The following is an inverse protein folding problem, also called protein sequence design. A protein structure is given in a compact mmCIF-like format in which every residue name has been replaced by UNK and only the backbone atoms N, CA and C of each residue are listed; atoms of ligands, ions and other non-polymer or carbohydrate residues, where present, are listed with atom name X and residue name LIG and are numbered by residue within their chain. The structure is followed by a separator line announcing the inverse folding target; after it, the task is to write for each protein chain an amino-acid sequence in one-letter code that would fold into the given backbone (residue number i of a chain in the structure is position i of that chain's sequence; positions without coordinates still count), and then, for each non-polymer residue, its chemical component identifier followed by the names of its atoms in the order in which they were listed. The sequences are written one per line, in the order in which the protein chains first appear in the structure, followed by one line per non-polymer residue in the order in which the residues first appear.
data_IF_339846517475
#
_entry.id   IF_339846517475
#
_cell.length_a   1.000
_cell.length_b   1.000
_cell.length_c   1.000
_cell.angle_alpha   90.00
_cell.angle_beta   90.00
_cell.angle_gamma   90.00
#
_symmetry.space_group_name_H-M   'P 1'
#
loop_
_entity.id
_entity.type
_entity.pdbx_description
1 polymer ?
#
# COMPACT_ATOMS: atom_id res chain seq x y z
N UNK A 1 -25.40 -20.78 -18.09
CA UNK A 1 -26.86 -19.91 -18.10
C UNK A 1 -27.72 -21.28 -17.35
N UNK A 2 -27.51 -20.74 -16.12
CA UNK A 2 -29.31 -21.36 -15.07
C UNK A 2 -29.71 -20.46 -14.23
N UNK A 3 -30.58 -19.27 -14.98
CA UNK A 3 -31.22 -19.07 -13.97
C UNK A 3 -32.41 -19.68 -13.40
N UNK A 4 -32.55 -19.72 -12.14
CA UNK A 4 -33.19 -20.85 -11.30
C UNK A 4 -33.87 -20.10 -10.22
N UNK A 5 -35.05 -20.28 -11.11
CA UNK A 5 -36.37 -19.48 -9.86
C UNK A 5 -37.20 -20.92 -9.39
N UNK A 6 -36.51 -22.18 -9.34
CA UNK A 6 -37.25 -23.57 -8.52
C UNK A 6 -36.73 -23.56 -7.26
N UNK A 7 -36.34 -22.95 -6.56
CA UNK A 7 -35.58 -22.93 -5.59
C UNK A 7 -34.41 -23.60 -5.23
N UNK A 8 -33.37 -24.21 -6.46
CA UNK A 8 -32.15 -24.57 -6.32
C UNK A 8 -30.95 -23.67 -5.83
N UNK A 9 -31.28 -22.45 -4.98
CA UNK A 9 -29.91 -22.02 -4.42
C UNK A 9 -29.25 -22.83 -3.60
N UNK A 10 -27.79 -21.50 -3.41
CA UNK A 10 -26.92 -22.43 -2.27
C UNK A 10 -27.81 -23.02 -1.09
N UNK A 11 -27.73 -24.31 -0.53
CA UNK A 11 -27.92 -24.74 0.64
C UNK A 11 -27.83 -24.51 2.05
N UNK A 12 -27.12 -23.91 1.83
CA UNK A 12 -26.53 -23.22 3.49
C UNK A 12 -26.46 -21.68 4.04
N UNK A 13 -26.77 -21.41 5.13
CA UNK A 13 -27.14 -19.73 5.54
C UNK A 13 -24.87 -19.09 5.45
N UNK A 14 -25.29 -17.57 4.66
CA UNK A 14 -24.30 -17.14 4.04
C UNK A 14 -24.81 -15.73 4.85
N UNK A 15 -24.13 -15.15 5.80
CA UNK A 15 -24.12 -13.46 6.17
C UNK A 15 -23.07 -12.94 5.93
N UNK A 16 -22.61 -11.61 5.76
CA UNK A 16 -21.74 -10.68 5.35
C UNK A 16 -19.98 -10.99 6.07
N UNK A 17 -20.34 -12.38 7.30
CA UNK A 17 -19.15 -12.43 7.89
C UNK A 17 -18.82 -13.56 7.38
N UNK A 18 -19.52 -14.40 6.23
CA UNK A 18 -19.01 -15.41 5.82
C UNK A 18 -18.16 -15.67 4.51
N UNK A 19 -18.79 -14.43 3.72
CA UNK A 19 -18.43 -14.33 2.59
C UNK A 19 -17.99 -12.71 2.10
N UNK A 20 -17.33 -12.40 0.97
CA UNK A 20 -16.65 -11.26 0.70
C UNK A 20 -16.57 -11.04 -0.47
N UNK A 21 -17.04 -10.05 -1.72
CA UNK A 21 -17.33 -10.06 -2.94
C UNK A 21 -17.19 -8.73 -3.34
N UNK A 22 -16.66 -8.94 -4.96
CA UNK A 22 -16.18 -7.50 -5.46
C UNK A 22 -16.64 -8.24 -6.94
N UNK A 23 -17.04 -6.89 -7.99
CA UNK A 23 -17.55 -6.91 -9.34
C UNK A 23 -17.03 -5.97 -10.10
N UNK A 24 -17.75 -6.27 -11.59
CA UNK A 24 -17.41 -5.38 -12.84
C UNK A 24 -19.12 -5.57 -13.41
N UNK A 25 -19.51 -4.00 -13.89
CA UNK A 25 -18.87 -2.76 -14.17
C UNK A 25 -19.04 -1.58 -13.59
N UNK A 26 -17.56 -0.88 -14.43
CA UNK A 26 -18.40 0.20 -13.99
C UNK A 26 -19.66 0.58 -14.48
N UNK A 27 -20.30 1.16 -13.44
CA UNK A 27 -21.57 2.46 -14.58
C UNK A 27 -20.89 3.82 -15.04
N UNK A 28 -20.75 4.24 -16.01
CA UNK A 28 -20.18 5.51 -16.28
C UNK A 28 -20.67 6.17 -14.91
N UNK A 29 -19.43 7.50 -14.14
CA UNK A 29 -19.86 8.54 -13.88
C UNK A 29 -21.08 8.28 -12.96
N UNK A 30 -21.04 7.45 -11.62
CA UNK A 30 -22.51 7.16 -10.99
C UNK A 30 -21.55 6.32 -9.89
N UNK A 31 -22.33 6.15 -8.81
CA UNK A 31 -22.44 5.54 -7.63
C UNK A 31 -22.40 3.82 -7.68
N UNK A 32 -21.43 3.28 -7.05
CA UNK A 32 -21.17 1.78 -6.92
C UNK A 32 -22.55 1.27 -6.12
N UNK A 33 -23.49 0.49 -7.26
CA UNK A 33 -24.70 -0.59 -6.46
C UNK A 33 -24.73 -1.27 -5.48
N UNK A 34 -25.93 -0.76 -4.41
CA UNK A 34 -25.91 -1.01 -3.17
C UNK A 34 -26.72 -2.58 -3.72
N UNK A 35 -25.84 -3.80 -2.58
CA UNK A 35 -26.25 -4.87 -2.98
C UNK A 35 -26.55 -5.20 -1.14
N UNK A 36 -27.63 -6.38 -1.63
CA UNK A 36 -28.43 -7.06 -0.14
C UNK A 36 -28.39 -8.55 -0.74
N UNK A 37 -28.13 -9.56 0.54
CA UNK A 37 -28.75 -10.91 0.61
C UNK A 37 -30.32 -11.16 1.33
N UNK A 38 -31.00 -11.68 0.41
CA UNK A 38 -32.40 -11.90 0.80
C UNK A 38 -32.23 -13.32 1.03
N UNK A 39 -32.51 -14.04 2.14
CA UNK A 39 -32.71 -15.52 2.75
C UNK A 39 -34.15 -15.83 2.02
N UNK A 40 -34.17 -17.30 1.76
CA UNK A 40 -35.56 -17.54 1.96
C UNK A 40 -35.66 -19.08 2.17
N UNK A 41 -36.54 -19.46 3.02
CA UNK A 41 -36.83 -20.94 3.40
C UNK A 41 -38.10 -21.60 2.65
N UNK A 42 -37.50 -22.52 2.39
CA UNK A 42 -38.33 -23.63 1.58
C UNK A 42 -38.31 -25.26 2.31
N UNK A 43 -38.97 -25.82 2.75
CA UNK A 43 -38.68 -27.59 2.99
C UNK A 43 -37.93 -27.78 4.19
N UNK A 44 -37.62 -26.55 4.92
CA UNK A 44 -36.35 -26.92 5.94
C UNK A 44 -35.02 -26.22 5.68
N UNK A 45 -35.10 -26.03 4.48
CA UNK A 45 -33.75 -25.38 3.83
C UNK A 45 -33.14 -23.87 3.49
N UNK A 46 -32.49 -23.02 3.82
CA UNK A 46 -32.29 -22.08 3.72
C UNK A 46 -31.55 -21.72 2.78
N UNK A 47 -31.73 -20.96 1.59
CA UNK A 47 -31.67 -20.39 0.48
C UNK A 47 -30.57 -18.93 0.68
N UNK A 48 -30.04 -18.11 0.17
CA UNK A 48 -29.53 -17.03 0.01
C UNK A 48 -29.71 -16.79 -1.27
N UNK A 49 -30.43 -15.68 -1.59
CA UNK A 49 -30.22 -14.87 -2.98
C UNK A 49 -29.66 -13.52 -3.36
N UNK A 50 -28.89 -12.91 -3.82
CA UNK A 50 -28.32 -11.65 -3.61
C UNK A 50 -29.28 -10.73 -5.06
N UNK A 51 -29.47 -9.73 -3.99
CA UNK A 51 -30.47 -8.84 -5.10
C UNK A 51 -29.54 -7.55 -4.94
N UNK A 52 -29.91 -6.71 -6.26
CA UNK A 52 -29.41 -5.26 -6.57
C UNK A 52 -30.82 -4.24 -6.02
N UNK A 53 -30.20 -3.27 -5.52
CA UNK A 53 -30.97 -2.05 -4.71
C UNK A 53 -31.59 -1.64 -5.62
N UNK A 54 -33.54 -2.00 -5.65
CA UNK A 54 -34.29 -1.09 -6.93
C UNK A 54 -34.27 -2.45 -8.11
N UNK A 55 -34.05 -3.67 -8.44
CA UNK A 55 -34.25 -4.70 -9.12
C UNK A 55 -35.09 -5.50 -8.63
N UNK A 56 -35.58 -6.41 -9.84
CA UNK A 56 -36.34 -7.33 -9.68
C UNK A 56 -35.76 -8.73 -9.26
N UNK A 57 -34.65 -8.66 -10.17
CA UNK A 57 -33.86 -10.17 -10.44
C UNK A 57 -33.41 -10.56 -8.82
N UNK A 58 -33.06 -11.52 -9.04
CA UNK A 58 -31.94 -12.59 -8.30
C UNK A 58 -31.31 -13.53 -8.67
N UNK A 59 -29.94 -13.57 -8.97
CA UNK A 59 -29.05 -14.40 -9.50
C UNK A 59 -28.52 -15.40 -8.96
N UNK A 60 -28.37 -16.54 -9.53
CA UNK A 60 -27.05 -17.72 -8.78
C UNK A 60 -26.11 -18.37 -10.05
N UNK A 61 -25.16 -18.49 -9.39
CA UNK A 61 -24.06 -19.21 -10.45
C UNK A 61 -22.92 -19.51 -9.77
N UNK A 62 -22.98 -20.94 -9.21
CA UNK A 62 -21.60 -21.56 -8.96
C UNK A 62 -21.19 -22.14 -9.96
N UNK A 63 -19.86 -22.37 -10.68
CA UNK A 63 -19.30 -23.11 -11.34
C UNK A 63 -18.64 -24.54 -10.72
N UNK A 64 -19.20 -25.50 -10.85
CA UNK A 64 -18.57 -26.94 -10.44
C UNK A 64 -17.56 -26.89 -10.29
N UNK A 65 -17.18 -27.45 -9.09
CA UNK A 65 -15.95 -27.49 -7.93
C UNK A 65 -15.63 -26.18 -7.80
N UNK A 66 -16.26 -24.78 -7.78
CA UNK A 66 -15.77 -23.77 -7.18
C UNK A 66 -16.67 -23.27 -5.75
N UNK A 67 -16.30 -22.47 -4.56
CA UNK A 67 -17.12 -21.96 -3.30
C UNK A 67 -17.15 -20.67 -3.68
N UNK A 68 -16.70 -20.07 -4.84
CA UNK A 68 -17.21 -18.53 -5.39
C UNK A 68 -18.42 -18.46 -6.14
N UNK A 69 -19.16 -17.53 -5.95
CA UNK A 69 -20.67 -16.83 -6.19
C UNK A 69 -20.60 -16.50 -7.22
N UNK A 70 -20.51 -16.17 -8.97
CA UNK A 70 -20.46 -16.09 -9.86
C UNK A 70 -21.63 -14.91 -10.11
N UNK A 71 -21.84 -13.44 -10.38
CA UNK A 71 -23.21 -12.71 -11.03
C UNK A 71 -23.18 -12.32 -12.39
N UNK A 72 -23.71 -12.50 -13.17
CA UNK A 72 -23.76 -12.05 -13.83
C UNK A 72 -24.82 -10.80 -14.44
N UNK A 73 -24.36 -9.93 -14.75
CA UNK A 73 -25.48 -8.54 -15.34
C UNK A 73 -26.14 -8.63 -16.76
N UNK A 74 -27.21 -9.05 -16.82
CA UNK A 74 -28.22 -9.20 -17.95
C UNK A 74 -28.65 -7.88 -18.92
N UNK A 75 -27.83 -7.60 -19.40
CA UNK A 75 -28.35 -6.55 -20.51
C UNK A 75 -28.77 -7.01 -21.45
N UNK A 76 -29.46 -7.80 -21.65
CA UNK A 76 -30.58 -8.10 -22.94
C UNK A 76 -29.77 -8.94 -23.71
N UNK A 77 -29.30 -9.89 -23.87
CA UNK A 77 -29.36 -10.76 -25.00
C UNK A 77 -28.21 -9.95 -26.10
N UNK A 78 -27.17 -9.05 -25.72
CA UNK A 78 -26.47 -8.71 -26.35
C UNK A 78 -24.80 -8.92 -25.32
N UNK A 79 -23.69 -9.52 -26.21
CA UNK A 79 -22.41 -9.68 -25.65
C UNK A 79 -22.11 -11.17 -24.48
N UNK A 80 -21.97 -12.47 -25.44
CA UNK A 80 -21.07 -13.26 -24.85
C UNK A 80 -19.89 -12.45 -24.52
N UNK A 81 -19.45 -11.94 -23.14
CA UNK A 81 -17.73 -11.74 -23.35
C UNK A 81 -17.94 -11.89 -21.59
N UNK A 82 -16.83 -12.06 -21.18
CA UNK A 82 -16.57 -12.65 -19.67
C UNK A 82 -16.16 -11.62 -18.83
N UNK A 83 -17.65 -10.19 -18.90
CA UNK A 83 -17.22 -8.74 -18.28
C UNK A 83 -18.26 -8.92 -17.75
N UNK A 84 -19.53 -9.14 -17.41
CA UNK A 84 -20.39 -8.75 -16.21
C UNK A 84 -20.36 -9.60 -15.03
N UNK A 85 -19.33 -9.63 -13.98
CA UNK A 85 -19.06 -10.97 -13.12
C UNK A 85 -18.92 -9.82 -12.02
N UNK A 86 -19.71 -10.12 -11.06
CA UNK A 86 -19.49 -9.89 -9.45
C UNK A 86 -19.00 -11.53 -9.15
N UNK A 87 -17.54 -11.34 -8.33
CA UNK A 87 -17.21 -12.41 -7.75
C UNK A 87 -17.75 -12.89 -6.43
N UNK A 88 -18.03 -13.43 -5.52
CA UNK A 88 -17.80 -13.36 -4.20
C UNK A 88 -17.84 -15.00 -3.57
N UNK A 89 -16.10 -14.44 -2.96
CA UNK A 89 -15.20 -15.51 -2.47
C UNK A 89 -15.72 -15.77 -0.81
N UNK A 90 -15.45 -17.15 -0.91
CA UNK A 90 -15.53 -17.51 0.98
C UNK A 90 -14.31 -16.30 1.50
N UNK A 91 -14.51 -15.83 2.70
CA UNK A 91 -13.66 -15.35 3.65
C UNK A 91 -12.81 -16.61 4.33
N UNK A 92 -11.66 -16.64 3.89
CA UNK A 92 -10.43 -17.67 3.92
C UNK A 92 -10.34 -18.12 5.76
N UNK A 93 -10.39 -19.33 6.28
CA UNK A 93 -10.73 -19.42 7.29
C UNK A 93 -9.09 -19.30 8.13
N UNK A 94 -9.69 -17.57 8.56
CA UNK A 94 -8.23 -16.87 8.96
C UNK A 94 -7.64 -17.12 10.13
N UNK A 95 -6.20 -17.64 10.00
CA UNK A 95 -5.23 -17.62 10.89
C UNK A 95 -5.03 -16.48 11.55
N UNK A 96 -5.44 -16.22 13.06
CA UNK A 96 -5.45 -14.94 13.49
C UNK A 96 -4.15 -14.30 13.23
N UNK A 97 -3.88 -13.08 12.07
CA UNK A 97 -3.07 -12.16 12.05
C UNK A 97 -3.32 -11.15 12.89
N UNK A 98 -2.53 -10.16 12.68
CA UNK A 98 -2.95 -8.68 13.46
C UNK A 98 -3.71 -7.75 12.38
N UNK A 99 -4.55 -7.03 12.73
CA UNK A 99 -5.43 -6.51 11.87
C UNK A 99 -3.95 -5.29 11.19
N UNK A 100 -4.61 -4.72 10.29
CA UNK A 100 -3.99 -3.98 9.21
C UNK A 100 -4.56 -2.92 9.09
N UNK A 101 -3.39 -1.67 9.19
CA UNK A 101 -3.75 -0.23 9.24
C UNK A 101 -3.77 0.38 8.60
N UNK A 102 -3.79 0.76 7.07
CA UNK A 102 -3.02 1.54 5.84
C UNK A 102 -3.42 2.90 5.62
N UNK A 103 -2.49 3.53 5.44
CA UNK A 103 -2.75 5.52 5.24
C UNK A 103 -2.10 5.32 4.09
N UNK A 104 -2.48 5.95 3.22
CA UNK A 104 -2.11 6.83 1.93
C UNK A 104 -2.05 8.28 2.01
N UNK A 105 -0.71 8.68 1.75
CA UNK A 105 -0.25 9.84 1.56
C UNK A 105 0.04 9.89 0.17
N UNK A 106 -1.32 10.89 -0.33
CA UNK A 106 -1.22 10.63 -1.55
C UNK A 106 -0.84 12.59 -2.08
N UNK A 107 -0.03 12.14 -2.87
CA UNK A 107 0.55 13.88 -3.59
C UNK A 107 -0.95 14.42 -4.53
N UNK A 108 -1.37 15.18 -4.78
CA UNK A 108 -3.02 15.85 -4.94
C UNK A 108 -2.26 17.14 -5.80
N UNK A 109 -0.75 17.20 -6.48
CA UNK A 109 -0.56 18.18 -7.17
C UNK A 109 -1.14 17.91 -8.54
N UNK A 110 -0.83 18.67 -9.46
CA UNK A 110 -0.86 18.89 -10.97
C UNK A 110 -0.56 17.58 -11.70
N UNK A 111 0.45 17.21 -11.22
CA UNK A 111 1.14 15.47 -11.90
C UNK A 111 0.46 14.36 -11.84
N UNK A 112 -0.14 14.62 -10.44
CA UNK A 112 -0.77 13.12 -9.60
C UNK A 112 -1.85 12.40 -10.27
N UNK A 113 -2.61 13.55 -11.31
CA UNK A 113 -4.15 13.07 -11.70
C UNK A 113 -4.01 11.68 -12.19
N UNK A 114 -3.21 11.60 -13.27
CA UNK A 114 -3.39 9.98 -13.68
C UNK A 114 -2.78 8.67 -12.34
N UNK A 115 -2.55 9.15 -11.62
CA UNK A 115 -1.97 8.31 -10.51
C UNK A 115 -3.40 8.14 -9.45
N UNK A 116 -4.12 9.31 -9.57
CA UNK A 116 -5.38 9.28 -8.84
C UNK A 116 -6.40 8.74 -9.28
N UNK A 117 -6.39 8.22 -10.21
CA UNK A 117 -7.90 7.78 -10.98
C UNK A 117 -7.50 6.66 -10.95
N UNK A 118 -6.32 5.89 -11.46
CA UNK A 118 -5.78 4.33 -11.15
C UNK A 118 -6.25 3.98 -9.86
N UNK A 119 -5.68 4.61 -9.02
CA UNK A 119 -5.79 4.50 -7.40
C UNK A 119 -7.28 4.20 -7.02
N UNK A 120 -7.92 5.46 -7.60
CA UNK A 120 -9.65 5.11 -7.85
C UNK A 120 -10.38 4.18 -8.18
N UNK A 121 -9.98 3.51 -9.44
CA UNK A 121 -10.40 2.93 -9.85
C UNK A 121 -9.34 0.85 -9.50
N UNK A 122 -8.57 1.10 -8.71
CA UNK A 122 -7.81 -0.66 -8.50
C UNK A 122 -8.18 -0.79 -6.78
N UNK A 123 -8.57 0.61 -6.29
CA UNK A 123 -8.72 0.51 -4.68
C UNK A 123 -9.19 -0.96 -4.31
N UNK A 124 -10.41 -1.37 -5.07
CA UNK A 124 -10.80 -2.59 -4.84
C UNK A 124 -10.13 -3.74 -4.74
N UNK A 125 -9.30 -3.62 -6.29
CA UNK A 125 -8.20 -4.64 -6.14
C UNK A 125 -7.28 -4.98 -5.28
N UNK A 126 -6.76 -4.01 -4.65
CA UNK A 126 -5.60 -3.90 -3.69
C UNK A 126 -6.56 -4.44 -2.37
N UNK A 127 -7.84 -4.21 -2.01
CA UNK A 127 -8.55 -4.93 -1.02
C UNK A 127 -8.63 -6.79 -1.04
N UNK A 128 -9.19 -7.13 -2.69
CA UNK A 128 -9.25 -8.23 -2.89
C UNK A 128 -7.82 -8.81 -2.65
N UNK A 129 -6.70 -8.38 -3.27
CA UNK A 129 -5.65 -9.16 -3.34
C UNK A 129 -5.43 -9.13 -1.77
N UNK A 130 -5.79 -8.45 -0.68
CA UNK A 130 -5.13 -8.74 0.78
C UNK A 130 -6.12 -9.83 1.48
N UNK A 131 -7.21 -9.83 0.90
CA UNK A 131 -7.86 -10.60 1.35
C UNK A 131 -8.03 -12.04 1.02
N UNK A 132 -8.42 -12.20 -0.67
CA UNK A 132 -7.39 -13.22 -0.71
C UNK A 132 -6.52 -14.45 -0.61
N UNK A 133 -5.69 -13.29 -0.13
CA UNK A 133 -3.98 -13.77 0.23
C UNK A 133 -4.60 -14.71 1.76
N UNK A 134 -5.73 -14.57 2.22
CA UNK A 134 -6.35 -15.64 3.44
C UNK A 134 -5.58 -15.05 5.06
N UNK A 135 -4.50 -13.80 4.53
CA UNK A 135 -3.99 -13.09 5.85
C UNK A 135 -4.91 -12.00 6.66
N UNK A 136 -6.00 -12.01 6.03
CA UNK A 136 -6.86 -10.73 6.66
C UNK A 136 -8.48 -11.04 6.30
N UNK A 137 -9.15 -10.68 7.73
CA UNK A 137 -10.11 -11.07 7.23
C UNK A 137 -10.80 -8.69 6.87
N UNK A 138 -11.65 -9.31 5.90
CA UNK A 138 -12.19 -7.53 5.24
C UNK A 138 -12.52 -6.83 6.31
N UNK A 139 -12.87 -7.21 8.18
CA UNK A 139 -13.07 -6.18 8.82
C UNK A 139 -11.54 -5.84 9.45
N UNK A 140 -10.98 -6.48 9.30
CA UNK A 140 -9.48 -5.96 10.30
C UNK A 140 -8.46 -5.47 9.15
N UNK A 141 -9.09 -4.48 8.08
CA UNK A 141 -8.41 -3.84 6.98
C UNK A 141 -9.11 -2.61 7.16
N UNK A 142 -8.12 -1.34 7.57
CA UNK A 142 -8.50 -0.18 8.02
C UNK A 142 -7.67 0.95 6.88
N UNK A 143 -8.32 1.72 5.85
CA UNK A 143 -7.95 2.59 5.32
C UNK A 143 -7.81 3.85 5.55
N UNK A 144 -6.59 4.26 6.04
CA UNK A 144 -6.89 6.03 5.97
C UNK A 144 -6.20 6.52 4.62
N UNK A 145 -6.42 7.92 4.26
CA UNK A 145 -6.07 9.04 3.33
C UNK A 145 -5.67 10.11 3.70
N UNK A 146 -4.42 10.51 3.76
CA UNK A 146 -4.33 11.99 4.14
C UNK A 146 -3.32 12.76 2.22
N UNK A 147 -4.36 13.68 1.77
CA UNK A 147 -3.85 14.10 0.77
C UNK A 147 -2.83 15.13 0.93
N UNK A 148 -2.11 15.54 -0.04
CA UNK A 148 -1.43 16.75 0.58
C UNK A 148 -0.85 17.76 -0.81
N UNK A 149 -0.60 18.93 -1.09
CA UNK A 149 -0.21 19.69 -2.21
C UNK A 149 1.29 20.25 -1.49
N UNK A 150 1.11 21.33 -1.76
CA UNK A 150 2.18 22.79 -1.55
C UNK A 150 1.62 23.50 -0.13
N UNK A 151 2.74 24.36 0.49
CA UNK A 151 2.89 25.12 1.01
C UNK A 151 2.24 26.96 0.16
N UNK A 152 1.71 27.52 1.06
CA UNK A 152 1.87 29.33 0.30
C UNK A 152 2.86 30.06 0.31
N UNK A 153 3.58 30.99 -0.78
CA UNK A 153 2.74 31.02 -1.51
C UNK A 153 2.35 30.00 -3.31
N UNK A 154 2.96 29.10 -3.33
CA UNK A 154 3.11 28.20 -4.07
C UNK A 154 1.19 27.64 -4.62
N UNK A 155 0.71 26.86 -3.71
CA UNK A 155 -0.48 26.81 -3.52
C UNK A 155 -0.93 27.71 -2.20
N UNK A 156 -2.02 27.98 -2.69
CA UNK A 156 -3.42 28.65 -1.68
C UNK A 156 -4.37 27.67 -1.26
N UNK A 157 -4.66 26.34 -1.90
CA UNK A 157 -5.93 25.50 -1.63
C UNK A 157 -5.76 24.82 -0.29
N UNK A 158 -4.86 23.63 0.11
CA UNK A 158 -4.64 23.34 1.41
C UNK A 158 -3.11 22.87 1.02
N UNK A 159 -2.56 22.53 2.45
CA UNK A 159 -1.34 21.64 2.66
C UNK A 159 -1.45 20.41 2.94
N UNK A 160 -2.56 20.17 3.69
CA UNK A 160 -2.72 18.69 3.97
C UNK A 160 -4.67 18.46 3.87
N UNK A 161 -4.93 17.33 3.51
CA UNK A 161 -6.27 17.10 4.21
C UNK A 161 -6.17 16.01 4.46
N UNK A 162 -6.93 15.43 5.46
CA UNK A 162 -6.84 14.21 6.07
C UNK A 162 -8.56 13.35 6.16
N UNK A 163 -8.55 12.41 5.44
CA UNK A 163 -9.63 11.51 5.93
C UNK A 163 -9.16 10.44 6.95
N UNK A 164 -10.50 9.94 7.91
CA UNK A 164 -9.95 9.23 8.68
C UNK A 164 -9.92 7.62 8.06
N UNK A 165 -9.74 6.76 9.44
CA UNK A 165 -9.69 5.62 9.34
C UNK A 165 -10.90 4.57 8.94
N UNK A 166 -11.18 3.88 7.79
CA UNK A 166 -12.49 3.75 7.52
C UNK A 166 -12.23 1.92 7.14
N UNK A 167 -13.00 1.19 7.42
CA UNK A 167 -12.88 -0.73 6.57
C UNK A 167 -14.16 -0.22 5.72
N UNK A 168 -14.74 0.64 5.18
CA UNK A 168 -15.79 0.54 3.85
C UNK A 168 -14.91 1.00 2.81
N UNK A 169 -14.45 0.07 2.00
CA UNK A 169 -13.38 0.38 0.77
C UNK A 169 -14.54 1.48 0.01
N UNK A 170 -15.93 1.36 -0.35
CA UNK A 170 -16.48 2.56 -0.91
C UNK A 170 -16.29 3.88 -0.43
N UNK A 171 -16.00 3.96 0.89
CA UNK A 171 -15.64 5.77 1.82
C UNK A 171 -14.13 5.62 1.08
N UNK A 172 -13.39 4.67 0.74
CA UNK A 172 -11.71 4.86 0.37
C UNK A 172 -12.01 5.51 -1.00
N UNK A 173 -12.71 4.83 -1.94
CA UNK A 173 -13.27 4.91 -3.18
C UNK A 173 -13.73 6.45 -3.54
N UNK A 174 -14.51 6.75 -2.35
CA UNK A 174 -15.33 7.78 -2.49
C UNK A 174 -13.94 9.38 -2.38
N UNK A 175 -13.54 9.00 -1.22
CA UNK A 175 -12.37 10.01 -0.53
C UNK A 175 -11.22 10.47 -1.91
N UNK A 176 -10.64 9.28 -2.54
CA UNK A 176 -9.97 9.26 -3.63
C UNK A 176 -10.80 9.93 -4.56
N UNK A 177 -12.07 10.04 -5.21
CA UNK A 177 -12.51 10.04 -6.25
C UNK A 177 -12.98 11.77 -5.81
N UNK A 178 -13.04 12.28 -4.47
CA UNK A 178 -12.91 14.17 -4.31
C UNK A 178 -11.87 14.53 -4.46
N UNK A 179 -11.10 13.57 -4.73
CA UNK A 179 -9.11 14.05 -5.31
C UNK A 179 -9.14 14.90 -6.38
N UNK A 180 -8.87 15.90 -7.04
CA UNK A 180 -8.52 16.76 -7.93
C UNK A 180 -7.39 17.15 -7.78
N UNK A 181 -6.29 16.57 -8.77
CA UNK A 181 -4.79 16.94 -9.34
C UNK A 181 -4.42 18.48 -9.58
N UNK A 182 -4.34 19.32 -8.59
CA UNK A 182 -4.11 20.84 -9.05
C UNK A 182 -3.21 21.40 -8.37
N UNK A 183 -2.47 22.82 -8.52
CA UNK A 183 -1.81 23.35 -7.73
C UNK A 183 -0.11 22.97 -7.42
N UNK A 184 0.59 22.91 -7.05
CA UNK A 184 2.28 22.89 -6.91
C UNK A 184 2.38 24.08 -7.10
N UNK A 185 3.97 24.12 -7.77
CA UNK A 185 4.39 25.01 -8.32
C UNK A 185 5.83 25.56 -8.31
N UNK A 186 6.67 24.48 -7.53
CA UNK A 186 8.23 25.15 -7.61
C UNK A 186 8.81 23.70 -7.35
N UNK A 187 7.93 22.53 -7.56
CA UNK A 187 8.47 20.88 -7.76
C UNK A 187 8.55 20.08 -6.38
N UNK A 188 8.67 20.36 -5.41
CA UNK A 188 9.08 19.85 -4.47
C UNK A 188 7.76 20.10 -3.24
N UNK A 189 7.58 19.52 -2.51
CA UNK A 189 6.06 19.43 -2.33
C UNK A 189 5.79 18.97 -0.72
N UNK A 190 4.46 19.11 -0.19
CA UNK A 190 4.29 19.06 1.49
C UNK A 190 4.56 17.58 1.99
N UNK A 191 5.15 16.74 1.60
CA UNK A 191 4.77 15.34 2.24
C UNK A 191 5.66 15.43 3.33
N UNK A 192 6.64 16.19 4.21
CA UNK A 192 6.83 16.15 5.57
C UNK A 192 5.57 16.68 6.66
N UNK A 193 4.59 17.64 5.88
CA UNK A 193 3.64 17.58 6.50
C UNK A 193 2.79 16.10 6.58
N UNK A 194 2.52 15.74 5.70
CA UNK A 194 1.49 14.77 5.46
C UNK A 194 1.95 13.25 6.19
N UNK A 195 3.14 13.46 6.55
CA UNK A 195 4.26 12.08 7.42
C UNK A 195 4.30 12.98 8.78
N UNK A 196 4.02 14.01 9.18
CA UNK A 196 3.68 15.02 10.55
C UNK A 196 1.88 14.69 10.75
N UNK A 197 1.10 14.39 10.26
CA UNK A 197 -0.28 14.16 10.48
C UNK A 197 -0.49 12.23 10.09
N UNK A 198 0.08 11.64 9.54
CA UNK A 198 0.21 10.34 9.98
C UNK A 198 0.41 9.99 11.15
N UNK A 199 1.54 10.54 11.63
CA UNK A 199 1.80 10.27 13.20
C UNK A 199 0.42 10.50 14.03
N UNK A 200 -0.85 11.25 13.61
CA UNK A 200 -1.77 11.80 14.66
C UNK A 200 -3.14 11.08 14.32
N UNK A 201 -3.10 10.39 13.39
CA UNK A 201 -4.22 9.42 12.75
C UNK A 201 -4.78 8.34 14.33
N UNK A 202 -5.73 8.19 13.99
CA UNK A 202 -6.38 7.03 15.09
C UNK A 202 -5.97 5.59 14.55
N UNK A 203 -4.48 5.44 14.75
CA UNK A 203 -4.02 3.58 14.19
C UNK A 203 -4.41 2.78 15.60
N UNK A 204 -5.05 1.65 15.15
CA UNK A 204 -5.36 0.26 16.33
C UNK A 204 -3.89 0.19 16.91
N UNK A 205 -4.41 0.67 17.99
CA UNK A 205 -2.66 -0.70 18.83
C UNK A 205 -2.05 -1.31 18.67
N UNK A 206 -3.18 -2.81 18.61
CA UNK A 206 -2.72 -3.84 18.10
C UNK A 206 -2.53 -4.19 16.63
N UNK A 207 -2.21 -2.78 15.41
CA UNK A 207 -2.94 -3.39 14.24
C UNK A 207 -1.47 -3.23 13.77
N UNK A 208 -0.82 -4.01 12.64
CA UNK A 208 -0.02 -4.03 11.53
C UNK A 208 0.20 -2.82 10.96
N UNK A 209 0.91 -1.72 11.02
CA UNK A 209 0.69 -0.12 10.36
C UNK A 209 1.33 0.03 9.47
N UNK A 210 1.18 0.84 8.55
CA UNK A 210 1.78 0.73 7.01
C UNK A 210 1.49 2.56 6.57
N UNK A 211 2.39 3.37 6.13
CA UNK A 211 2.29 4.27 5.30
C UNK A 211 2.81 3.86 3.77
N UNK A 212 1.81 4.21 3.12
CA UNK A 212 1.65 4.54 1.70
C UNK A 212 2.38 5.97 1.27
N UNK A 213 3.35 6.31 0.78
CA UNK A 213 3.52 7.74 0.40
C UNK A 213 3.47 7.39 -1.49
N UNK A 214 2.37 8.24 -2.29
CA UNK A 214 1.89 8.04 -3.69
C UNK A 214 3.08 9.40 -4.16
N UNK A 215 3.83 9.65 -5.21
CA UNK A 215 4.49 11.07 -5.10
C UNK A 215 5.51 10.70 -6.33
N UNK A 216 5.15 11.81 -7.32
CA UNK A 216 6.47 12.19 -8.42
C UNK A 216 7.21 13.19 -7.99
N UNK A 217 7.68 13.60 -6.97
CA UNK A 217 8.27 15.05 -6.31
C UNK A 217 8.64 14.71 -5.01
N UNK A 218 10.11 15.29 -4.76
CA UNK A 218 9.95 15.31 -3.81
C UNK A 218 10.35 16.34 -2.27
N UNK A 219 10.09 16.37 -1.14
CA UNK A 219 9.82 16.64 0.03
C UNK A 219 10.80 18.11 0.05
N UNK A 220 10.03 19.56 0.18
CA UNK A 220 10.96 20.62 0.35
C UNK A 220 12.40 20.45 1.38
N UNK A 221 13.27 20.96 1.10
CA UNK A 221 14.66 21.14 1.70
C UNK A 221 15.85 20.28 1.59
N UNK A 222 15.17 19.50 0.86
CA UNK A 222 16.03 18.36 0.58
C UNK A 222 17.39 19.42 -0.35
N UNK A 223 16.81 20.01 -0.73
CA UNK A 223 18.20 20.96 -1.84
C UNK A 223 17.99 20.46 -3.41
N UNK A 224 16.89 20.26 -3.73
CA UNK A 224 16.49 20.36 -4.86
C UNK A 224 16.40 21.63 -5.82
N UNK A 225 16.40 21.91 -7.01
CA UNK A 225 16.80 22.86 -7.53
C UNK A 225 15.17 23.48 -7.76
N UNK A 226 15.09 24.82 -7.66
CA UNK A 226 14.30 25.54 -7.48
C UNK A 226 12.72 25.88 -6.57
N UNK A 227 13.20 25.00 -4.98
CA UNK A 227 12.32 24.84 -4.30
C UNK A 227 12.16 26.21 -3.61
N UNK A 228 11.29 26.47 -3.05
CA UNK A 228 10.40 27.68 -2.27
C UNK A 228 10.49 27.55 -1.31
N UNK A 229 11.06 26.12 -0.69
CA UNK A 229 11.04 26.42 0.68
C UNK A 229 12.56 25.47 0.91
N UNK A 230 13.95 25.75 1.09
CA UNK A 230 14.92 25.25 0.56
C UNK A 230 15.38 25.33 2.39
N UNK A 231 14.94 25.60 2.96
CA UNK A 231 15.01 25.11 4.61
C UNK A 231 14.20 24.05 5.29
N UNK A 232 13.37 23.67 4.57
CA UNK A 232 12.55 22.32 4.51
C UNK A 232 11.34 22.80 5.17
N UNK A 233 9.73 21.72 5.41
CA UNK A 233 8.46 22.69 6.07
C UNK A 233 8.91 23.63 6.91
N UNK A 234 8.13 24.48 6.30
CA UNK A 234 7.61 26.02 7.14
C UNK A 234 7.28 25.73 8.43
N UNK A 235 6.11 24.49 8.91
CA UNK A 235 5.91 23.91 10.22
C UNK A 235 7.11 23.48 10.95
N UNK A 236 8.45 23.10 10.16
CA UNK A 236 9.58 22.72 11.17
C UNK A 236 9.27 21.20 11.08
N UNK A 237 8.14 20.26 10.56
CA UNK A 237 8.04 19.15 10.05
C UNK A 237 9.32 18.45 9.10
N UNK A 238 10.40 17.70 10.40
CA UNK A 238 11.66 17.06 9.95
C UNK A 238 11.32 15.90 9.43
N UNK A 239 11.63 15.26 7.95
CA UNK A 239 10.62 14.23 7.46
C UNK A 239 11.92 13.35 8.25
N UNK A 240 12.86 13.15 8.49
CA UNK A 240 13.90 12.36 8.22
C UNK A 240 13.65 11.90 10.23
N UNK A 241 13.09 12.96 10.98
CA UNK A 241 12.99 12.89 12.15
C UNK A 241 10.96 12.17 12.67
N UNK A 242 10.27 12.41 11.28
CA UNK A 242 9.05 11.85 11.93
C UNK A 242 9.29 10.05 11.55
N UNK A 243 9.94 10.25 10.13
CA UNK A 243 10.55 8.47 9.61
C UNK A 243 11.54 8.23 11.13
N UNK A 244 11.75 8.65 12.03
CA UNK A 244 12.74 8.05 12.66
C UNK A 244 11.47 7.07 13.70
N UNK A 245 9.97 8.48 14.51
CA UNK A 245 9.39 8.32 15.04
C UNK A 245 8.40 6.90 14.80
N UNK A 246 7.88 7.24 13.16
CA UNK A 246 6.96 5.73 12.68
C UNK A 246 7.93 4.61 13.35
N UNK A 247 9.24 4.62 12.68
CA UNK A 247 9.85 3.48 13.17
C UNK A 247 10.26 3.29 14.29
N UNK A 248 10.13 4.01 15.63
CA UNK A 248 10.23 3.64 17.23
C UNK A 248 8.48 3.30 17.32
N UNK A 249 7.64 3.73 16.46
CA UNK A 249 5.78 3.29 16.55
C UNK A 249 5.30 2.18 16.09
N UNK A 250 6.63 1.53 15.35
CA UNK A 250 6.33 0.18 14.64
C UNK A 250 5.68 0.29 13.46
N UNK A 251 5.33 1.74 12.70
CA UNK A 251 4.98 2.33 11.42
C UNK A 251 5.83 2.25 10.52
N UNK A 252 5.31 1.36 9.45
CA UNK A 252 6.64 1.49 8.47
C UNK A 252 5.94 2.06 6.93
N UNK A 253 6.72 2.93 6.54
CA UNK A 253 6.90 4.05 5.45
C UNK A 253 7.32 3.10 3.97
N UNK A 254 6.35 3.16 3.06
CA UNK A 254 6.52 2.40 2.07
C UNK A 254 6.87 4.03 0.85
N UNK A 255 7.23 4.32 0.19
CA UNK A 255 7.21 5.40 -1.32
C UNK A 255 6.82 4.41 -2.39
N UNK A 256 5.90 4.97 -2.91
CA UNK A 256 5.43 4.34 -4.22
C UNK A 256 6.35 5.87 -5.46
N UNK A 257 7.46 6.18 -5.53
CA UNK A 257 8.50 6.64 -6.43
C UNK A 257 7.42 6.36 -7.81
N UNK A 258 6.49 7.96 -8.38
CA UNK A 258 6.09 7.92 -9.57
C UNK A 258 6.71 8.28 -10.74
N UNK A 259 6.93 7.29 -11.92
CA UNK A 259 8.26 7.23 -12.53
C UNK A 259 7.63 7.90 -13.91
N UNK A 260 8.20 8.54 -15.30
CA UNK A 260 9.37 9.08 -15.15
C UNK A 260 9.95 10.47 -13.98
N UNK A 261 8.84 11.27 -13.79
CA UNK A 261 8.98 12.05 -13.26
C UNK A 261 9.98 12.91 -12.09
N UNK A 262 9.97 11.57 -11.25
CA UNK A 262 10.80 11.44 -9.69
C UNK A 262 12.28 11.20 -10.32
N UNK A 263 12.49 10.21 -11.06
CA UNK A 263 14.04 10.17 -11.33
C UNK A 263 14.46 10.63 -12.53
N UNK A 264 13.93 11.44 -13.36
CA UNK A 264 14.12 12.14 -14.21
C UNK A 264 14.51 13.91 -14.38
N UNK A 265 13.66 14.33 -13.38
CA UNK A 265 13.45 15.78 -12.76
C UNK A 265 14.75 16.08 -11.38
N UNK A 266 14.26 15.23 -10.59
CA UNK A 266 14.93 15.50 -9.42
C UNK A 266 16.23 14.33 -9.42
N UNK A 267 17.34 15.46 -7.86
CA UNK A 267 18.92 15.06 -8.47
C UNK A 267 19.13 14.01 -7.10
N UNK A 268 18.08 14.22 -6.13
CA UNK A 268 18.26 13.72 -4.60
C UNK A 268 17.39 13.27 -4.20
N UNK A 269 16.30 13.10 -4.76
CA UNK A 269 14.79 12.38 -4.58
C UNK A 269 14.85 11.12 -4.15
N UNK A 270 15.07 10.45 -5.31
CA UNK A 270 15.29 9.18 -4.96
C UNK A 270 16.51 8.14 -3.89
N UNK A 271 17.21 9.03 -3.68
CA UNK A 271 18.19 8.50 -2.61
C UNK A 271 17.93 9.14 -1.30
N UNK A 272 17.19 10.42 -0.93
CA UNK A 272 16.35 10.75 0.02
C UNK A 272 15.31 10.13 0.50
N UNK A 273 14.69 9.20 -0.36
CA UNK A 273 13.57 8.36 -0.10
C UNK A 273 13.94 7.46 0.38
N UNK A 274 15.14 6.63 -0.45
CA UNK A 274 15.49 5.47 -0.35
C UNK A 274 16.72 5.13 1.26
N UNK A 275 17.07 5.99 1.84
CA UNK A 275 17.42 6.53 3.40
C UNK A 275 15.99 6.43 4.10
N UNK A 276 15.07 7.32 3.73
CA UNK A 276 14.01 7.64 4.40
C UNK A 276 13.13 6.09 5.25
N UNK A 277 13.06 5.34 4.16
CA UNK A 277 12.08 4.93 4.34
C UNK A 277 13.29 3.07 5.04
N UNK A 278 14.06 3.32 4.71
CA UNK A 278 15.23 2.57 5.58
C UNK A 278 14.98 2.53 7.12
N UNK A 279 14.53 3.63 7.60
CA UNK A 279 14.61 4.08 8.88
C UNK A 279 13.10 3.81 9.94
N UNK A 280 12.56 2.57 8.86
CA UNK A 280 11.25 2.33 9.16
C UNK A 280 11.49 0.71 8.72
N UNK A 281 11.97 0.28 8.31
CA UNK A 281 12.01 -0.94 7.66
C UNK A 281 11.23 -1.23 6.31
N UNK A 282 11.13 0.25 5.38
CA UNK A 282 10.26 0.00 4.36
C UNK A 282 10.89 -0.03 3.10
N UNK A 283 10.34 0.16 1.87
CA UNK A 283 11.16 0.86 0.73
C UNK A 283 10.57 1.35 -0.23
N UNK A 284 11.60 2.31 -1.04
CA UNK A 284 10.98 2.82 -2.21
C UNK A 284 10.90 1.75 -3.24
N UNK A 285 9.81 2.05 -4.12
CA UNK A 285 9.41 1.06 -5.24
C UNK A 285 8.97 1.77 -6.22
N UNK A 286 9.72 1.89 -7.25
CA UNK A 286 9.54 2.85 -8.71
C UNK A 286 8.28 2.49 -9.42
N UNK A 287 7.27 3.40 -9.90
CA UNK A 287 5.91 2.81 -10.44
C UNK A 287 6.30 3.15 -11.93
N UNK A 288 6.53 3.15 -12.78
CA UNK A 288 6.60 3.36 -13.97
C UNK A 288 5.44 3.11 -14.96
N UNK A 289 4.65 1.91 -14.42
CA UNK A 289 3.23 1.67 -15.76
C UNK A 289 2.41 1.82 -14.17
N UNK A 290 1.52 2.17 -14.34
CA UNK A 290 0.35 2.31 -13.40
C UNK A 290 -0.47 1.38 -13.35
N UNK A 291 -0.62 0.10 -14.30
CA UNK A 291 -1.73 -1.24 -13.94
C UNK A 291 -0.56 -1.92 -13.04
N UNK A 292 0.22 -1.85 -12.55
CA UNK A 292 0.69 -2.30 -11.42
C UNK A 292 0.74 -1.96 -9.85
N UNK A 293 0.28 -0.61 -9.74
CA UNK A 293 -0.15 0.21 -8.78
C UNK A 293 -0.67 -0.48 -7.61
N UNK A 294 -1.85 -1.31 -7.78
CA UNK A 294 -2.39 -2.31 -7.12
C UNK A 294 -1.29 -3.02 -6.22
N UNK A 295 -1.07 -4.03 -7.16
CA UNK A 295 0.37 -5.42 -6.71
C UNK A 295 1.25 -4.49 -6.21
N UNK A 296 1.61 -3.38 -6.20
CA UNK A 296 2.53 -2.78 -5.48
C UNK A 296 1.79 -2.50 -4.06
N UNK A 297 1.05 -2.01 -3.91
CA UNK A 297 0.38 -1.71 -2.59
C UNK A 297 0.01 -3.10 -1.75
N UNK A 298 -0.46 -3.18 -2.61
CA UNK A 298 -0.67 -5.25 -1.81
C UNK A 298 0.14 -6.01 -1.59
N UNK A 299 1.29 -5.91 -2.07
CA UNK A 299 2.57 -6.34 -2.26
C UNK A 299 3.45 -5.77 -0.73
N UNK A 300 3.65 -4.55 -0.55
CA UNK A 300 3.78 -4.02 0.01
C UNK A 300 3.31 -4.07 1.80
N UNK A 301 1.97 -4.33 1.70
CA UNK A 301 1.43 -4.68 2.85
C UNK A 301 1.89 -6.08 3.55
N UNK A 302 1.42 -6.53 2.27
CA UNK A 302 2.01 -8.59 2.73
C UNK A 302 3.06 -8.84 3.57
N UNK A 303 4.63 -7.82 2.57
CA UNK A 303 5.59 -8.21 3.01
C UNK A 303 5.72 -7.71 5.00
N UNK A 304 4.94 -6.37 5.07
CA UNK A 304 5.42 -5.61 6.04
C UNK A 304 4.34 -6.63 7.02
N UNK A 305 3.41 -7.21 6.83
CA UNK A 305 2.43 -7.74 7.91
C UNK A 305 3.44 -9.45 8.03
N UNK A 306 3.73 -9.81 6.96
CA UNK A 306 4.86 -11.41 7.48
C UNK A 306 6.62 -10.46 8.58
N UNK A 307 6.73 -9.36 7.87
CA UNK A 307 7.74 -8.29 9.16
C UNK A 307 7.91 -8.60 10.25
N UNK A 308 6.06 -8.10 10.28
CA UNK A 308 5.50 -7.77 11.95
C UNK A 308 5.19 -9.19 12.66
N UNK A 309 4.42 -10.51 12.35
CA UNK A 309 4.96 -11.58 12.47
C UNK A 309 5.90 -12.25 13.08
N UNK A 310 7.20 -11.69 12.47
CA UNK A 310 8.60 -12.41 13.09
C UNK A 310 9.22 -11.17 14.13
N UNK A 311 8.99 -9.69 14.06
CA UNK A 311 9.50 -8.89 14.90
C UNK A 311 8.60 -9.21 16.29
N UNK A 312 6.96 -9.48 16.19
CA UNK A 312 6.77 -9.79 17.19
C UNK A 312 6.68 -10.76 18.06
N UNK A 313 7.24 -12.21 17.43
CA UNK A 313 7.83 -13.25 17.57
C UNK A 313 9.37 -13.37 18.23
N UNK A 314 10.21 -12.91 18.00
CA UNK A 314 11.71 -12.71 18.05
C UNK A 314 11.92 -11.23 18.91
N UNK A 315 11.08 -10.23 18.46
CA UNK A 315 11.56 -8.82 19.47
C UNK A 315 12.63 -9.26 20.80
N UNK A 316 11.82 -10.31 21.90
CA UNK A 316 12.62 -10.39 23.36
C UNK A 316 14.20 -11.09 22.84
N UNK A 317 13.88 -11.93 22.23
CA UNK A 317 15.17 -12.91 21.76
C UNK A 317 16.22 -11.76 21.00
N UNK A 318 15.87 -10.75 20.29
CA UNK A 318 16.57 -9.70 19.26
C UNK A 318 17.50 -8.82 20.41
N UNK A 319 16.53 -8.72 21.19
CA UNK A 319 17.09 -7.64 22.35
C UNK A 319 17.85 -8.05 23.74
N UNK A 320 17.41 -9.53 23.91
CA UNK A 320 18.26 -10.08 24.59
C UNK A 320 19.84 -10.46 24.34
N UNK A 321 19.95 -10.30 22.78
CA UNK A 321 21.25 -10.98 21.93
C UNK A 321 22.00 -9.46 21.81
N UNK A 322 21.32 -8.90 21.30
CA UNK A 322 22.20 -7.12 21.67
C UNK A 322 22.52 -6.48 23.06
N UNK A 323 21.43 -6.97 24.35
CA UNK A 323 21.98 -6.13 25.56
C UNK A 323 23.10 -7.31 26.45
N UNK A 324 22.74 -8.29 26.42
CA UNK A 324 23.31 -9.02 26.94
C UNK A 324 24.35 -9.82 26.67
N UNK A 325 24.31 -10.20 24.93
CA UNK A 325 25.36 -11.17 24.67
C UNK A 325 26.07 -9.86 24.08
N UNK A 326 25.88 -8.35 23.69
CA UNK A 326 26.58 -7.93 22.82
C UNK A 326 26.94 -7.74 21.48
N UNK A 327 26.22 -8.55 20.92
CA UNK A 327 26.13 -8.75 19.46
C UNK A 327 25.68 -7.77 18.67
N UNK A 328 26.33 -7.50 17.60
CA UNK A 328 25.68 -6.35 16.33
C UNK A 328 24.61 -6.84 15.68
N UNK A 329 23.53 -6.12 15.43
CA UNK A 329 22.46 -6.33 14.79
C UNK A 329 23.27 -7.19 13.51
N UNK A 330 24.04 -6.84 12.56
CA UNK A 330 24.49 -8.25 11.85
C UNK A 330 24.40 -9.39 12.35
N UNK A 331 25.48 -9.70 13.18
CA UNK A 331 25.66 -10.98 13.99
C UNK A 331 24.49 -11.91 14.49
N UNK A 332 23.57 -10.70 15.20
CA UNK A 332 21.87 -10.88 15.38
C UNK A 332 21.54 -11.46 13.58
N UNK A 333 21.14 -10.75 13.20
CA UNK A 333 20.55 -11.05 11.94
C UNK A 333 21.49 -12.58 11.01
N UNK A 334 22.51 -12.74 10.97
CA UNK A 334 23.09 -14.11 10.32
C UNK A 334 22.81 -14.90 11.49
N UNK A 335 22.46 -14.77 12.62
CA UNK A 335 21.89 -16.21 13.31
C UNK A 335 20.42 -16.64 13.45
N UNK A 336 19.79 -15.68 13.31
CA UNK A 336 18.31 -15.83 12.96
C UNK A 336 18.33 -15.89 11.77
N UNK A 337 18.27 -15.67 10.38
CA UNK A 337 18.51 -16.46 9.22
C UNK A 337 18.29 -17.90 9.04
N UNK A 338 20.23 -17.83 10.08
CA UNK A 338 20.30 -19.49 10.18
C UNK A 338 19.20 -20.55 10.72
N UNK A 339 18.74 -19.83 11.79
CA UNK A 339 17.39 -20.31 12.35
C UNK A 339 16.08 -20.44 11.18
N UNK A 340 15.86 -19.33 10.67
CA UNK A 340 14.58 -19.22 9.28
C UNK A 340 14.94 -20.12 8.74
N UNK A 341 16.43 -20.76 7.80
CA UNK A 341 16.41 -21.54 6.79
C UNK A 341 16.24 -22.86 7.55
N UNK A 342 16.68 -23.34 8.72
CA UNK A 342 16.40 -24.64 9.30
C UNK A 342 14.58 -24.64 9.87
N UNK A 343 14.33 -23.75 10.06
CA UNK A 343 12.79 -23.93 10.11
C UNK A 343 11.90 -24.07 9.02
N UNK A 344 12.31 -23.51 7.77
CA UNK A 344 11.77 -23.20 6.71
C UNK A 344 11.05 -22.03 6.77
N UNK A 345 11.45 -21.36 7.08
CA UNK A 345 10.57 -19.68 7.11
C UNK A 345 10.08 -19.20 6.23
N UNK A 346 8.80 -19.01 5.74
CA UNK A 346 8.71 -18.25 4.73
C UNK A 346 8.06 -17.01 4.89
N UNK A 347 8.37 -15.52 3.55
CA UNK A 347 7.93 -14.29 3.81
C UNK A 347 7.76 -14.26 2.52
N UNK A 348 6.33 -13.25 2.23
CA UNK A 348 5.50 -12.64 1.20
C UNK A 348 6.77 -11.80 0.38
N UNK A 349 7.29 -11.69 -0.60
CA UNK A 349 7.96 -10.68 -0.84
C UNK A 349 7.54 -10.25 -2.40
N UNK A 350 7.20 -8.77 -2.39
CA UNK A 350 7.11 -7.95 -3.66
C UNK A 350 8.60 -8.20 -4.40
N UNK A 351 8.19 -8.90 -5.50
CA UNK A 351 9.34 -8.71 -6.83
C UNK A 351 8.55 -7.69 -7.77
N UNK A 352 9.57 -6.36 -7.88
CA UNK A 352 9.31 -5.83 -9.32
C UNK A 352 10.38 -5.59 -9.95
N UNK A 353 10.03 -5.50 -11.23
CA UNK A 353 11.28 -5.36 -12.99
C UNK A 353 12.10 -4.00 -12.27
N UNK A 354 12.84 -4.42 -12.14
CA UNK A 354 13.97 -2.89 -11.27
C UNK A 354 14.18 -2.02 -12.84
N UNK A 355 13.33 -0.95 -12.62
CA UNK A 355 13.38 0.06 -13.58
C UNK A 355 14.84 0.89 -13.22
N UNK A 356 15.55 0.95 -12.28
CA UNK A 356 16.52 1.85 -11.50
C UNK A 356 17.65 1.24 -11.72
N UNK A 357 18.78 2.49 -12.23
CA UNK A 357 20.08 2.01 -12.59
C UNK A 357 20.33 2.66 -10.97
N UNK A 358 21.38 1.69 -9.80
CA UNK A 358 22.33 1.99 -9.41
C UNK A 358 23.68 2.66 -9.20
N UNK A 359 23.63 3.68 -8.86
CA UNK A 359 24.31 5.06 -9.12
C UNK A 359 25.56 5.00 -7.62
N UNK A 360 26.76 4.59 -8.39
CA UNK A 360 27.93 5.20 -7.32
C UNK A 360 28.19 5.82 -6.35
N UNK A 361 27.24 7.49 -7.16
CA UNK A 361 27.15 8.74 -6.67
C UNK A 361 26.18 8.88 -5.24
N UNK A 362 24.92 7.86 -5.98
CA UNK A 362 23.63 8.36 -5.26
C UNK A 362 23.71 7.10 -4.05
N UNK A 363 24.61 6.27 -4.23
CA UNK A 363 24.50 5.08 -2.77
C UNK A 363 24.94 5.62 -1.72
N UNK A 364 26.03 6.60 -1.95
CA UNK A 364 26.07 7.20 -0.33
C UNK A 364 25.58 8.11 0.08
N UNK A 365 24.52 8.92 -0.86
CA UNK A 365 23.46 9.37 -0.19
C UNK A 365 22.42 8.96 0.51
N UNK A 366 22.36 7.92 0.38
CA UNK A 366 21.42 6.85 1.18
C UNK A 366 21.94 6.94 2.61
N UNK A 367 23.19 6.33 2.61
CA UNK A 367 23.47 6.31 3.88
C UNK A 367 23.95 7.49 4.90
N UNK A 368 23.83 8.66 4.41
CA UNK A 368 23.72 9.77 4.80
C UNK A 368 22.37 10.27 5.28
N UNK A 369 21.75 10.44 4.57
CA UNK A 369 19.69 10.85 5.18
C UNK A 369 19.65 9.38 5.83
N UNK A 370 20.10 8.07 5.66
CA UNK A 370 19.68 7.57 6.64
C UNK A 370 19.92 7.51 7.96
N UNK A 371 21.38 8.39 8.26
CA UNK A 371 21.97 8.41 9.42
C UNK A 371 21.94 9.51 10.19
N UNK A 372 21.63 10.85 9.49
CA UNK A 372 21.36 12.28 9.76
C UNK A 372 20.39 11.96 11.11
N UNK A 373 20.63 13.11 12.05
CA UNK A 373 19.66 13.58 12.59
C UNK A 373 17.82 13.78 12.03
N UNK A 374 18.38 14.90 11.06
CA UNK A 374 17.36 16.03 10.89
C UNK A 374 18.01 16.52 9.01
N UNK A 375 17.38 17.10 8.19
CA UNK A 375 17.63 17.43 7.22
C UNK A 375 18.70 18.64 6.80
N UNK A 376 19.03 19.47 7.89
CA UNK A 376 20.38 20.19 7.92
C UNK A 376 21.67 19.45 8.18
N UNK A 377 21.44 18.64 9.21
CA UNK A 377 23.08 18.30 9.59
C UNK A 377 23.19 16.86 7.72
N UNK A 378 22.08 17.15 6.57
CA UNK A 378 22.52 15.76 5.75
C UNK A 378 22.89 16.53 4.55
N UNK A 379 21.90 17.24 4.86
CA UNK A 379 21.86 18.36 2.98
C UNK A 379 22.97 18.90 2.42
N UNK A 380 23.63 19.23 3.60
CA UNK A 380 25.67 19.57 3.23
C UNK A 380 26.13 18.84 2.44
N UNK A 381 25.79 17.29 2.98
CA UNK A 381 26.94 16.17 2.72
C UNK A 381 26.36 15.31 1.29
N UNK A 382 25.30 15.85 0.95
CA UNK A 382 24.49 15.07 -0.56
C UNK A 382 25.20 15.71 -1.52
N UNK A 383 25.78 14.30 -2.42
CA UNK A 383 26.03 14.64 -3.73
C UNK A 383 24.79 14.30 -5.22
N UNK A 384 25.33 15.56 -5.81
CA UNK A 384 24.09 15.88 -6.86
C UNK A 384 24.06 14.45 -7.88
N UNK A 385 23.54 13.78 -7.76
CA UNK A 385 23.28 12.54 -8.81
C UNK A 385 23.28 12.98 -10.31
N UNK A 386 24.19 12.71 -11.10
CA UNK A 386 23.73 13.30 -12.71
C UNK A 386 23.34 12.57 -13.81
N UNK A 387 22.45 12.56 -14.61
CA UNK A 387 22.02 12.01 -15.68
C UNK A 387 20.67 11.02 -14.91
N UNK A 388 19.60 10.69 -15.70
CA UNK A 388 18.63 9.78 -15.42
C UNK A 388 18.99 8.05 -15.05
N UNK A 389 18.39 7.98 -13.76
CA UNK A 389 18.24 6.81 -13.25
C UNK A 389 17.55 5.90 -13.74
N UNK A 390 16.70 6.04 -14.74
CA UNK A 390 16.00 4.81 -15.34
C UNK A 390 16.68 3.98 -16.35
N UNK A 391 16.55 3.08 -16.32
CA UNK A 391 17.19 2.05 -17.21
C UNK A 391 16.93 2.23 -18.57
N UNK A 392 17.66 2.19 -19.43
CA UNK A 392 17.27 2.49 -20.98
C UNK A 392 15.92 1.84 -21.72
N UNK A 393 16.11 0.42 -21.17
CA UNK A 393 14.55 0.02 -21.79
C UNK A 393 13.50 0.70 -21.39
N UNK A 394 13.21 0.87 -20.04
CA UNK A 394 12.13 1.42 -19.61
C UNK A 394 11.64 3.19 -19.95
N UNK A 395 12.66 3.49 -20.88
CA UNK A 395 13.01 5.10 -21.54
C UNK A 395 12.07 5.16 -22.99
N UNK A 396 11.79 3.78 -23.35
CA UNK A 396 11.61 3.36 -24.51
C UNK A 396 9.81 3.48 -24.50
N UNK A 397 8.92 4.30 -25.44
CA UNK A 397 7.74 3.86 -25.07
C UNK A 397 7.13 2.73 -25.24
N UNK A 398 6.43 2.41 -24.50
CA UNK A 398 5.41 0.64 -24.33
C UNK A 398 6.08 -0.43 -23.90
N UNK A 399 7.05 -0.03 -23.27
CA UNK A 399 7.87 -0.88 -22.54
C UNK A 399 7.00 -1.14 -21.22
N UNK A 400 6.81 -2.07 -20.61
CA UNK A 400 5.75 -2.37 -19.32
C UNK A 400 6.44 -3.00 -18.30
N UNK A 401 6.43 -2.41 -16.74
CA UNK A 401 7.09 -2.97 -16.08
C UNK A 401 6.50 -4.18 -15.50
N UNK A 402 6.63 -5.04 -14.87
CA UNK A 402 6.04 -6.07 -14.03
C UNK A 402 6.11 -6.07 -12.64
N UNK A 403 5.02 -6.41 -11.58
CA UNK A 403 5.13 -6.90 -10.43
C UNK A 403 4.48 -8.08 -10.13
N UNK A 404 4.91 -8.75 -8.93
CA UNK A 404 4.21 -10.05 -8.68
C UNK A 404 4.48 -9.96 -6.85
N UNK A 405 3.68 -10.67 -6.50
CA UNK A 405 4.11 -11.04 -4.93
C UNK A 405 4.19 -12.74 -4.67
N UNK A 406 5.78 -13.11 -4.34
CA UNK A 406 5.77 -14.28 -4.45
C UNK A 406 6.12 -14.60 -2.47
N UNK A 407 5.22 -15.92 -2.73
CA UNK A 407 6.16 -16.18 -1.17
C UNK A 407 7.26 -17.27 -1.39
N UNK A 408 8.47 -16.66 -0.90
CA UNK A 408 9.66 -17.61 -0.46
C UNK A 408 10.33 -17.69 0.94
N UNK A 409 11.59 -18.58 0.68
CA UNK A 409 12.07 -18.63 2.21
C UNK A 409 12.56 -16.80 2.20
N UNK A 410 12.49 -17.16 3.64
CA UNK A 410 13.05 -15.44 4.12
C UNK A 410 14.04 -15.23 3.95
N UNK A 411 14.50 -13.55 2.90
CA UNK A 411 15.66 -13.56 2.64
C UNK A 411 16.77 -12.89 3.69
N UNK A 412 18.26 -12.96 3.93
CA UNK A 412 19.00 -12.22 4.63
C UNK A 412 18.35 -10.56 5.33
N UNK A 413 18.09 -10.08 3.65
CA UNK A 413 17.67 -8.64 4.10
C UNK A 413 16.46 -8.17 4.76
N UNK A 414 15.83 -8.98 4.43
CA UNK A 414 14.67 -9.26 5.60
C UNK A 414 14.57 -9.60 6.27
N UNK A 415 15.80 -10.41 7.17
CA UNK A 415 15.65 -10.39 8.40
C UNK A 415 16.75 -9.51 9.05
N UNK A 416 17.66 -8.72 8.43
CA UNK A 416 17.88 -7.64 8.98
C UNK A 416 17.20 -6.80 9.18
N UNK A 417 15.81 -6.30 8.26
CA UNK A 417 14.55 -5.42 8.34
C UNK A 417 14.46 -5.95 9.75
N UNK A 418 14.02 -6.79 9.90
CA UNK A 418 13.19 -7.55 11.00
C UNK A 418 13.91 -7.21 12.10
N UNK A 419 15.25 -7.57 12.41
CA UNK A 419 16.44 -7.15 13.72
C UNK A 419 16.35 -6.07 13.93
N UNK A 420 16.44 -4.72 12.74
CA UNK A 420 16.22 -3.60 12.82
C UNK A 420 14.89 -3.02 13.45
N UNK A 421 13.73 -3.59 13.14
CA UNK A 421 12.30 -3.29 14.09
C UNK A 421 12.79 -3.39 15.51
N UNK A 422 12.92 -4.89 15.80
CA UNK A 422 12.99 -5.72 17.26
C UNK A 422 13.83 -4.35 17.82
N UNK A 423 14.91 -3.85 17.30
CA UNK A 423 15.61 -2.85 18.34
C UNK A 423 15.38 -1.56 18.22
N UNK A 424 14.64 -1.01 17.34
CA UNK A 424 14.15 0.33 17.05
C UNK A 424 12.89 0.31 18.20
N UNK A 425 12.44 0.09 17.69
CA UNK A 425 10.65 0.02 18.61
C UNK A 425 11.12 0.60 20.06
N UNK A 426 9.73 1.39 20.40
CA UNK A 426 9.88 1.52 21.78
C UNK A 426 9.19 0.02 22.78
N UNK A 427 9.62 0.05 23.86
CA UNK A 427 9.29 -0.83 24.76
C UNK A 427 7.73 -0.98 25.44
#
# INVERSE_FOLDING_TARGET
MVSVDDGSGLTYKKNADTYWGYGYPYPQSGPSLNWSILERTTDSQTYSKIKLSGESNCFDSCDPGSDAVHFYYDHGHVYEGPKQCFVFELVPVVKPSAPLDIVFLQDATGSQQPYIDTARNEINQICNTLISGGKFAPQDLRFGLIAFRDHPPQDQSFVTQPFPFTSDFGVVASNLAGLVATGGGDGPEAQSDALSDALKVAWKDNATKIVVLITDSPPHGIGEDGDGFPKGCPLQNDPLRLATRMGKLGITLYVIACEPTLSQYYKRASDFYAGLVKRTGGKVVNLGDLSILSTLVAGSALEVADSEKYVTQYQAQVRSMANNEKLSAGEISQRLHKNFVTTGAQHSTLVVDNMYEQSTQGNPNVDVWFNAENLDEARTKIQEVQGNRIIEKYQTPGVKQSAAVQVQPISLDQVQTVVQKCLMRES
#
